data_IF_657563048292
#
_entry.id   IF_657563048292
#
_cell.length_a   1.000
_cell.length_b   1.000
_cell.length_c   1.000
_cell.angle_alpha   90.00
_cell.angle_beta   90.00
_cell.angle_gamma   90.00
#
_symmetry.space_group_name_H-M   'P 1'
#
loop_
_entity.id
_entity.type
_entity.pdbx_description
1 polymer ?
#
# COMPACT_ATOMS: atom_id res chain seq x y z
N UNK A 1 2.01 1.15 -16.83
CA UNK A 1 2.79 1.89 -15.84
C UNK A 1 1.90 1.34 -14.68
N UNK A 2 0.76 1.23 -14.02
CA UNK A 2 0.72 0.18 -12.63
C UNK A 2 0.93 -1.18 -12.44
N UNK A 3 0.46 -2.00 -13.96
CA UNK A 3 0.79 -3.68 -13.40
C UNK A 3 2.63 -3.52 -13.64
N UNK A 4 3.53 -2.80 -14.53
CA UNK A 4 4.61 -3.05 -14.48
C UNK A 4 5.25 -2.49 -13.10
N UNK A 5 4.39 -1.43 -12.07
CA UNK A 5 4.44 -1.02 -11.04
C UNK A 5 4.23 -1.82 -10.12
N UNK A 6 3.04 -2.83 -9.80
CA UNK A 6 3.03 -3.85 -9.06
C UNK A 6 3.87 -4.47 -9.38
N UNK A 7 4.16 -5.18 -10.33
CA UNK A 7 5.51 -6.44 -11.01
C UNK A 7 6.59 -6.01 -10.22
N UNK A 8 6.98 -4.54 -10.10
CA UNK A 8 8.46 -3.79 -9.90
C UNK A 8 8.36 -4.18 -7.94
N UNK A 9 7.20 -4.08 -7.27
CA UNK A 9 7.35 -4.13 -6.34
C UNK A 9 7.21 -5.02 -5.48
N UNK A 10 7.04 -6.20 -5.98
CA UNK A 10 7.44 -7.71 -5.69
C UNK A 10 9.06 -7.70 -5.84
N UNK A 11 9.70 -7.60 -7.17
CA UNK A 11 10.95 -7.49 -7.08
C UNK A 11 11.68 -7.15 -5.60
N UNK A 12 11.24 -5.78 -5.85
CA UNK A 12 11.69 -4.88 -4.54
C UNK A 12 11.59 -5.15 -3.35
N UNK A 13 10.58 -6.00 -3.07
CA UNK A 13 9.66 -6.76 -1.51
C UNK A 13 10.75 -8.00 -1.77
N UNK A 14 11.45 -8.73 -2.37
CA UNK A 14 12.42 -9.59 -2.20
C UNK A 14 13.49 -9.05 -2.31
N UNK A 15 14.06 -7.95 -2.14
CA UNK A 15 15.58 -7.11 -1.98
C UNK A 15 16.20 -7.24 -3.28
N UNK A 16 15.91 -7.51 -4.57
CA UNK A 16 16.21 -7.11 -5.82
C UNK A 16 16.40 -6.11 -6.57
N UNK A 17 17.26 -5.35 -6.32
CA UNK A 17 17.20 -4.00 -7.05
C UNK A 17 18.07 -3.92 -8.38
N UNK A 18 17.94 -2.61 -9.54
CA UNK A 18 18.80 -2.30 -10.50
C UNK A 18 20.24 -2.36 -9.95
N UNK A 19 21.15 -2.03 -9.01
CA UNK A 19 22.25 -1.59 -8.22
C UNK A 19 22.97 -3.11 -8.01
N UNK A 20 21.88 -4.11 -7.19
CA UNK A 20 22.35 -5.38 -7.18
C UNK A 20 22.76 -6.54 -7.99
N UNK A 21 23.71 -6.97 -8.48
CA UNK A 21 23.65 -7.84 -8.75
C UNK A 21 23.19 -9.14 -8.68
N UNK A 22 22.30 -9.63 -9.51
CA UNK A 22 21.58 -11.12 -9.55
C UNK A 22 20.71 -11.31 -10.65
N UNK A 23 19.87 -12.46 -10.67
CA UNK A 23 18.71 -13.31 -11.62
C UNK A 23 18.37 -12.20 -11.94
N UNK A 24 17.34 -11.09 -11.06
CA UNK A 24 16.13 -10.36 -11.69
C UNK A 24 16.89 -8.94 -11.77
N UNK A 25 18.22 -8.78 -11.97
CA UNK A 25 18.62 -6.69 -11.97
C UNK A 25 18.50 -6.41 -13.28
N UNK A 26 18.46 -7.17 -14.57
CA UNK A 26 18.39 -6.63 -15.65
C UNK A 26 17.07 -6.05 -15.78
N UNK A 27 15.90 -7.18 -15.38
CA UNK A 27 14.56 -7.63 -15.25
C UNK A 27 13.98 -5.99 -14.38
N UNK A 28 14.48 -5.48 -13.02
CA UNK A 28 14.17 -4.43 -12.01
C UNK A 28 14.29 -3.16 -12.60
N UNK A 29 16.36 -3.30 -13.63
CA UNK A 29 16.37 -1.76 -14.39
C UNK A 29 15.57 -1.78 -15.41
N UNK A 30 15.58 -2.69 -16.93
CA UNK A 30 14.52 -1.90 -17.92
C UNK A 30 12.65 -1.94 -16.86
N UNK A 31 12.45 -2.65 -16.02
CA UNK A 31 11.23 -2.19 -15.54
C UNK A 31 11.05 -0.57 -14.98
N UNK A 32 12.20 -0.11 -14.38
CA UNK A 32 12.38 0.94 -13.77
C UNK A 32 12.61 2.18 -15.38
N UNK A 33 13.68 1.54 -15.69
CA UNK A 33 13.50 2.41 -17.52
C UNK A 33 12.58 2.62 -17.59
N UNK A 34 11.43 1.60 -18.30
CA UNK A 34 10.54 2.04 -18.96
C UNK A 34 9.60 2.98 -18.05
N UNK A 35 9.28 2.77 -16.81
CA UNK A 35 8.13 3.35 -16.46
C UNK A 35 8.62 5.09 -16.00
N UNK A 36 10.08 5.12 -16.04
CA UNK A 36 10.82 6.73 -15.73
C UNK A 36 10.53 7.18 -16.92
N UNK A 37 10.14 6.30 -18.42
CA UNK A 37 10.41 6.73 -20.04
C UNK A 37 9.18 7.04 -20.30
N UNK A 38 8.28 6.69 -19.43
CA UNK A 38 6.62 6.80 -19.76
C UNK A 38 5.98 7.83 -19.17
N UNK A 39 6.71 8.25 -17.75
CA UNK A 39 6.61 9.34 -16.58
C UNK A 39 6.26 10.85 -17.81
N UNK A 40 5.62 11.69 -16.94
CA UNK A 40 4.86 12.85 -17.86
C UNK A 40 5.54 13.91 -16.85
N UNK A 41 6.44 15.04 -16.81
CA UNK A 41 7.14 15.93 -15.92
C UNK A 41 5.79 17.25 -16.49
N UNK A 42 5.05 17.46 -15.19
CA UNK A 42 3.96 18.67 -15.11
C UNK A 42 4.22 19.48 -14.00
N UNK A 43 3.61 21.05 -14.71
CA UNK A 43 3.27 21.69 -13.51
C UNK A 43 3.33 20.90 -12.34
N UNK A 44 2.76 20.29 -11.64
CA UNK A 44 1.95 19.45 -10.62
C UNK A 44 2.99 18.64 -10.24
N UNK A 45 4.24 18.10 -11.03
CA UNK A 45 4.94 16.67 -10.53
C UNK A 45 5.12 15.76 -11.55
N UNK A 46 5.47 14.82 -11.07
CA UNK A 46 5.67 13.93 -11.89
C UNK A 46 4.39 12.89 -12.29
N UNK A 47 3.53 13.37 -13.78
CA UNK A 47 2.51 12.06 -13.63
C UNK A 47 2.91 10.48 -14.14
N UNK A 48 2.51 10.05 -13.55
CA UNK A 48 2.79 8.41 -13.25
C UNK A 48 1.38 7.58 -14.05
N UNK A 49 0.75 8.48 -14.15
CA UNK A 49 -0.81 7.44 -14.89
C UNK A 49 -0.43 7.41 -16.10
N UNK A 50 0.15 7.41 -17.29
CA UNK A 50 0.39 6.95 -18.33
C UNK A 50 -0.71 7.45 -19.39
N UNK A 51 -1.19 6.35 -19.85
CA UNK A 51 -2.36 6.22 -20.65
C UNK A 51 -3.82 5.73 -20.16
N UNK A 52 -3.52 5.98 -18.33
CA UNK A 52 -4.73 5.41 -17.73
C UNK A 52 -5.31 6.65 -17.20
N UNK A 53 -6.72 6.41 -18.11
CA UNK A 53 -7.48 7.69 -17.85
C UNK A 53 -8.74 7.30 -17.04
N UNK A 54 -10.09 8.57 -16.86
CA UNK A 54 -11.57 7.82 -16.04
C UNK A 54 -10.83 7.02 -14.58
N UNK A 55 -11.22 6.06 -14.44
CA UNK A 55 -11.54 5.27 -13.07
C UNK A 55 -10.31 4.73 -12.52
N UNK A 56 -9.39 4.84 -13.48
CA UNK A 56 -7.72 3.99 -12.89
C UNK A 56 -6.23 5.08 -12.60
N UNK A 57 -7.00 6.41 -12.94
CA UNK A 57 -6.09 7.41 -13.33
C UNK A 57 -5.10 7.45 -11.94
N UNK A 58 -5.40 7.90 -10.81
CA UNK A 58 -4.79 7.83 -9.46
C UNK A 58 -4.61 7.08 -8.82
N UNK A 59 -5.21 5.54 -9.14
CA UNK A 59 -4.96 4.50 -8.92
C UNK A 59 -3.34 3.97 -9.14
N UNK A 60 -2.97 4.09 -10.46
CA UNK A 60 -1.90 3.88 -11.27
C UNK A 60 -0.92 5.09 -10.77
N UNK A 61 -1.61 6.51 -10.17
CA UNK A 61 -0.41 6.84 -9.42
C UNK A 61 0.50 6.81 -8.43
N UNK A 62 -0.61 6.26 -7.65
CA UNK A 62 -0.11 5.82 -6.07
C UNK A 62 0.93 4.55 -6.04
N UNK A 63 0.21 3.38 -7.13
CA UNK A 63 0.66 2.13 -6.93
C UNK A 63 2.53 2.50 -7.86
N UNK A 64 2.52 3.58 -8.81
CA UNK A 64 3.72 3.75 -9.46
C UNK A 64 4.76 4.40 -8.77
N UNK A 65 4.21 5.55 -7.65
CA UNK A 65 4.64 6.90 -6.46
C UNK A 65 5.03 5.96 -5.41
N UNK A 66 4.74 4.62 -4.98
CA UNK A 66 5.23 3.59 -4.10
C UNK A 66 6.67 2.97 -4.52
N UNK A 67 6.02 2.60 -5.88
CA UNK A 67 7.03 1.67 -6.72
C UNK A 67 8.67 2.68 -6.50
N UNK A 68 8.27 4.00 -7.09
CA UNK A 68 9.94 4.84 -7.27
C UNK A 68 10.15 4.97 -5.70
N UNK A 69 9.05 5.25 -4.75
CA UNK A 69 9.80 5.73 -3.39
C UNK A 69 10.54 4.27 -2.72
N UNK A 70 10.01 3.04 -2.76
CA UNK A 70 10.81 2.25 -2.47
C UNK A 70 11.83 1.89 -3.14
N UNK A 71 11.63 1.87 -4.80
CA UNK A 71 13.25 1.68 -5.27
C UNK A 71 14.64 2.36 -4.89
N UNK A 72 13.68 3.71 -4.89
CA UNK A 72 14.74 4.39 -4.46
C UNK A 72 15.23 4.71 -2.67
N UNK A 73 14.18 3.87 -1.83
CA UNK A 73 14.85 3.96 -0.23
C UNK A 73 15.97 2.82 -0.16
N UNK A 74 16.03 1.53 -1.21
CA UNK A 74 16.53 0.28 -1.18
C UNK A 74 18.10 0.81 -2.14
N UNK A 75 18.17 1.84 -2.86
CA UNK A 75 18.78 1.94 -3.77
C UNK A 75 19.88 4.32 -3.38
N UNK A 76 20.09 4.25 -2.13
CA UNK A 76 19.83 5.75 -1.61
C UNK A 76 21.21 6.69 -2.80
N UNK A 77 22.22 5.45 -3.06
CA UNK A 77 22.98 6.50 -4.18
C UNK A 77 22.20 7.44 -5.42
N UNK A 78 21.12 6.53 -6.17
CA UNK A 78 20.58 6.95 -6.98
C UNK A 78 19.86 7.65 -7.16
N UNK A 79 20.91 9.16 -7.13
CA UNK A 79 19.90 10.88 -7.12
C UNK A 79 18.90 11.54 -8.25
N UNK A 80 18.91 10.14 -9.30
CA UNK A 80 18.00 10.93 -10.49
C UNK A 80 16.57 9.83 -9.91
N UNK A 81 16.73 8.61 -9.31
CA UNK A 81 15.38 7.65 -9.35
C UNK A 81 14.73 8.60 -7.58
N UNK A 82 15.55 9.06 -6.85
CA UNK A 82 15.35 9.79 -5.48
C UNK A 82 14.35 11.48 -5.89
N UNK A 83 15.05 11.75 -7.44
CA UNK A 83 14.46 13.21 -7.59
C UNK A 83 13.05 12.59 -8.58
N UNK A 84 13.28 11.72 -9.13
CA UNK A 84 11.74 10.84 -9.92
C UNK A 84 10.58 10.66 -8.46
N UNK A 85 10.95 10.02 -7.83
CA UNK A 85 9.96 9.79 -6.16
C UNK A 85 9.73 10.95 -5.69
N UNK A 86 10.43 12.36 -5.55
CA UNK A 86 10.28 13.43 -5.00
C UNK A 86 9.13 14.36 -5.95
N UNK A 87 9.30 14.26 -7.22
CA UNK A 87 8.58 15.06 -8.10
C UNK A 87 6.92 13.87 -8.04
N UNK A 88 7.20 12.75 -8.01
CA UNK A 88 5.96 12.17 -7.91
C UNK A 88 4.98 12.17 -6.69
N UNK A 89 5.79 12.57 -5.99
CA UNK A 89 4.80 12.70 -4.41
C UNK A 89 4.22 14.21 -4.54
N UNK A 90 5.14 15.09 -5.16
CA UNK A 90 4.60 16.24 -5.31
C UNK A 90 2.72 16.41 -5.98
N UNK A 91 3.15 15.29 -7.22
CA UNK A 91 2.39 15.15 -7.89
C UNK A 91 0.54 14.96 -7.07
N UNK A 92 1.32 13.49 -6.55
CA UNK A 92 0.51 13.15 -5.36
C UNK A 92 -0.11 13.98 -4.43
N UNK A 93 0.13 14.89 -3.99
CA UNK A 93 0.26 16.04 -2.86
C UNK A 93 -0.81 17.21 -3.47
N UNK A 94 -0.64 17.53 -5.23
CA UNK A 94 -1.35 18.31 -5.64
C UNK A 94 -2.70 17.99 -6.14
N UNK A 95 -2.33 16.75 -6.11
CA UNK A 95 -4.02 16.09 -6.90
C UNK A 95 -5.07 15.81 -5.82
N UNK A 96 -4.55 16.19 -4.48
CA UNK A 96 -5.72 15.74 -3.25
C UNK A 96 -6.67 16.82 -3.85
N UNK A 97 -8.23 16.47 -3.13
CA UNK A 97 -9.07 17.10 -3.04
C UNK A 97 -9.05 18.21 -2.20
N UNK A 98 -9.10 19.60 -2.45
CA UNK A 98 -8.37 20.40 -1.40
C UNK A 98 -9.62 21.25 -0.41
N UNK A 99 -10.61 20.12 -0.43
CA UNK A 99 -11.85 20.86 0.09
C UNK A 99 -12.33 19.22 1.12
N UNK A 100 -12.37 17.92 0.65
CA UNK A 100 -12.64 17.15 1.32
C UNK A 100 -11.56 16.08 2.12
N UNK A 101 -10.20 16.46 1.47
CA UNK A 101 -8.51 15.62 1.51
C UNK A 101 -8.73 14.85 1.46
N UNK A 102 -9.54 13.96 0.61
CA UNK A 102 -9.22 12.68 -0.18
C UNK A 102 -8.50 12.52 -1.84
N UNK A 103 -8.22 11.34 -2.00
CA UNK A 103 -7.99 11.06 -3.39
C UNK A 103 -8.92 10.45 -4.41
N UNK A 104 -9.38 10.60 -5.40
CA UNK A 104 -10.43 9.67 -6.58
C UNK A 104 -9.47 9.10 -7.59
N UNK A 105 -10.14 9.58 -8.69
CA UNK A 105 -9.91 8.53 -9.65
C UNK A 105 -8.94 10.33 -10.97
N UNK A 106 -9.69 10.78 -10.30
CA UNK A 106 -8.85 12.26 -10.92
C UNK A 106 -8.48 13.49 -10.16
N UNK A 107 -7.35 14.08 -10.62
CA UNK A 107 -7.13 14.89 -9.43
C UNK A 107 -8.02 15.72 -9.03
N UNK A 108 -7.76 16.55 -7.87
CA UNK A 108 -8.94 17.15 -7.56
C UNK A 108 -10.68 16.97 -7.27
N UNK A 109 -10.82 15.71 -7.58
CA UNK A 109 -11.96 15.04 -7.41
C UNK A 109 -12.38 14.44 -5.72
N UNK A 110 -13.54 14.81 -4.80
CA UNK A 110 -13.91 14.32 -4.19
C UNK A 110 -13.62 13.03 -4.11
N UNK A 111 -12.66 12.79 -2.56
CA UNK A 111 -11.97 11.50 -2.37
C UNK A 111 -12.97 10.08 -2.06
N UNK A 112 -11.99 8.83 -2.30
CA UNK A 112 -13.02 7.97 -2.25
C UNK A 112 -11.67 7.24 -1.15
N UNK A 113 -12.15 6.12 -0.01
CA UNK A 113 -11.12 5.43 0.64
C UNK A 113 -10.48 4.76 -0.33
N UNK A 114 -10.58 4.22 -1.20
CA UNK A 114 -9.99 3.07 -1.64
C UNK A 114 -8.96 3.73 -2.44
N UNK A 115 -8.58 4.82 -3.17
CA UNK A 115 -7.66 5.70 -4.38
C UNK A 115 -6.86 6.57 -3.18
N UNK A 116 -7.61 6.91 -2.30
CA UNK A 116 -6.71 7.50 -0.50
C UNK A 116 -6.22 6.31 -0.21
N UNK A 117 -6.41 5.34 0.47
CA UNK A 117 -5.23 4.18 0.46
C UNK A 117 -3.67 4.23 -0.17
N UNK A 118 -4.08 4.08 -1.13
CA UNK A 118 -3.05 4.20 -2.36
C UNK A 118 -2.19 5.31 -2.23
N UNK A 119 -2.64 6.31 -2.01
CA UNK A 119 -1.50 7.63 -1.82
C UNK A 119 -1.20 7.65 -0.20
N UNK A 120 -2.21 7.50 0.31
CA UNK A 120 -1.17 7.43 1.66
C UNK A 120 -0.05 6.69 2.09
N UNK A 121 -0.46 5.36 0.87
CA UNK A 121 1.19 4.17 1.37
C UNK A 121 1.79 5.31 0.13
N UNK A 122 1.66 5.66 -0.45
CA UNK A 122 2.84 6.64 -1.29
C UNK A 122 3.88 7.35 -0.42
N UNK A 123 2.49 8.09 0.07
CA UNK A 123 3.33 9.05 1.25
C UNK A 123 4.01 8.71 2.37
N UNK A 124 3.61 7.24 2.83
CA UNK A 124 3.99 6.72 3.94
C UNK A 124 5.65 5.79 3.24
N UNK A 125 5.67 5.47 2.21
CA UNK A 125 7.32 5.06 1.54
C UNK A 125 8.14 6.25 1.20
N UNK A 126 7.61 7.52 0.81
CA UNK A 126 8.21 8.65 0.89
C UNK A 126 8.73 9.04 2.17
N UNK A 127 8.07 8.88 3.21
CA UNK A 127 8.84 9.16 4.56
C UNK A 127 9.99 7.84 4.76
N UNK A 128 9.98 6.80 4.45
CA UNK A 128 10.81 5.64 4.67
C UNK A 128 12.28 6.15 3.45
N UNK A 129 11.77 6.56 2.49
CA UNK A 129 13.62 7.69 2.03
C UNK A 129 13.69 8.92 2.29
N UNK A 130 13.59 9.08 3.37
CA UNK A 130 13.27 10.54 3.76
C UNK A 130 13.09 12.01 3.13
N UNK A 131 12.28 11.78 2.06
CA UNK A 131 11.16 12.47 1.31
C UNK A 131 9.81 13.07 2.10
N UNK A 132 10.21 14.74 2.40
CA UNK A 132 9.35 15.44 2.70
C UNK A 132 7.87 14.76 1.88
N UNK A 133 6.96 15.48 3.09
CA UNK A 133 6.03 15.17 2.80
C UNK A 133 4.62 16.46 3.87
N UNK A 134 4.28 17.19 3.02
CA UNK A 134 3.75 18.18 3.65
C UNK A 134 2.30 18.26 4.99
N UNK A 135 2.89 18.46 5.84
CA UNK A 135 1.99 18.64 6.79
C UNK A 135 0.47 18.62 6.74
N UNK A 136 -0.38 19.59 5.58
CA UNK A 136 -1.32 19.92 5.61
C UNK A 136 -2.01 19.00 4.96
N UNK A 137 -1.19 18.44 3.68
CA UNK A 137 -1.59 16.96 3.01
C UNK A 137 -2.31 15.77 3.93
N UNK A 138 -1.20 15.43 4.78
CA UNK A 138 -1.57 14.54 5.80
C UNK A 138 -2.37 15.29 6.59
N UNK A 139 -2.97 16.56 7.10
CA UNK A 139 -4.18 16.98 7.97
C UNK A 139 -5.16 16.70 7.02
N UNK A 140 -5.34 16.81 6.07
CA UNK A 140 -6.62 16.86 5.01
C UNK A 140 -6.95 15.64 4.82
N UNK A 141 -6.04 14.64 4.73
CA UNK A 141 -6.39 13.42 4.50
C UNK A 141 -6.88 12.52 5.86
N UNK A 142 -6.42 12.91 6.88
CA UNK A 142 -6.99 12.88 8.57
C UNK A 142 -8.70 13.28 8.34
N UNK A 143 -9.15 14.34 7.82
CA UNK A 143 -10.25 15.08 7.57
C UNK A 143 -11.14 13.92 6.99
N UNK A 144 -10.47 13.21 5.50
CA UNK A 144 -11.13 12.97 4.72
C UNK A 144 -11.98 11.70 5.59
N UNK A 145 -10.62 10.56 6.21
CA UNK A 145 -10.77 9.55 7.30
C UNK A 145 -12.25 10.07 7.71
N UNK A 146 -11.70 10.73 8.80
CA UNK A 146 -13.28 11.05 9.47
C UNK A 146 -14.33 10.99 9.10
N UNK A 147 -14.56 12.13 7.64
CA UNK A 147 -15.59 11.91 6.87
C UNK A 147 -16.29 10.45 6.52
N UNK A 148 -15.32 9.84 6.37
CA UNK A 148 -15.63 8.24 5.89
C UNK A 148 -16.00 6.63 6.87
N UNK A 149 -15.36 7.42 7.94
CA UNK A 149 -15.07 6.66 9.88
C UNK A 149 -16.97 6.53 9.81
N UNK A 150 -16.61 5.29 9.99
CA UNK A 150 -18.10 4.46 11.02
C UNK A 150 -17.95 4.01 12.27
N UNK A 151 -19.07 3.77 12.97
CA UNK A 151 -18.67 3.03 14.25
C UNK A 151 -17.54 3.52 14.90
N UNK A 152 -17.30 5.08 15.26
CA UNK A 152 -16.48 5.92 15.85
C UNK A 152 -14.80 5.43 15.19
N UNK A 153 -15.14 5.04 14.34
CA UNK A 153 -13.40 4.62 13.10
C UNK A 153 -13.16 3.60 13.61
N UNK A 154 -14.03 2.39 13.92
CA UNK A 154 -13.68 0.75 13.60
C UNK A 154 -13.58 0.29 12.39
N UNK A 155 -14.73 0.72 11.43
CA UNK A 155 -15.44 0.94 9.99
C UNK A 155 -14.88 1.80 9.53
N UNK A 156 -15.14 1.56 8.04
CA UNK A 156 -14.64 2.68 7.03
C UNK A 156 -15.87 2.21 5.69
N UNK A 157 -16.74 3.61 5.48
CA UNK A 157 -17.21 4.07 4.39
C UNK A 157 -16.76 4.27 3.12
N UNK A 158 -16.74 3.29 1.90
CA UNK A 158 -16.38 4.08 0.72
C UNK A 158 -16.27 5.04 0.42
N UNK A 159 -17.14 6.35 0.30
CA UNK A 159 -17.32 7.46 0.09
C UNK A 159 -18.21 8.13 2.02
N UNK A 160 -18.25 9.22 1.86
CA UNK A 160 -19.12 9.97 3.27
C UNK A 160 -20.58 9.77 2.53
N UNK A 161 -21.53 9.55 4.05
CA UNK A 161 -22.59 8.92 4.16
C UNK A 161 -22.92 7.38 3.44
N UNK A 162 -22.31 6.74 2.98
CA UNK A 162 -22.00 5.40 2.80
C UNK A 162 -21.73 4.56 4.04
N UNK A 163 -22.34 2.91 3.77
CA UNK A 163 -22.15 2.44 4.83
C UNK A 163 -20.65 1.73 4.65
N UNK A 164 -20.50 1.23 5.82
CA UNK A 164 -18.77 0.12 5.80
C UNK A 164 -19.21 -0.77 5.30
N UNK A 165 -17.52 -1.35 4.56
CA UNK A 165 -17.46 -2.39 4.19
C UNK A 165 -16.53 -2.83 4.57
N UNK A 166 -15.99 -4.22 4.33
CA UNK A 166 -14.84 -5.09 4.93
C UNK A 166 -13.69 -4.50 4.44
N UNK A 167 -13.65 -4.10 3.04
CA UNK A 167 -12.55 -3.95 2.26
C UNK A 167 -12.43 -2.52 2.32
N UNK A 168 -13.19 -1.62 2.58
CA UNK A 168 -12.57 -0.60 3.18
C UNK A 168 -12.43 0.02 4.32
N UNK A 169 -12.52 -0.65 5.28
CA UNK A 169 -12.29 -0.70 7.12
C UNK A 169 -11.25 -1.57 6.85
N UNK A 170 -10.40 -2.34 5.90
CA UNK A 170 -8.96 -2.42 6.03
C UNK A 170 -8.17 -1.14 5.72
N UNK A 171 -9.04 -1.13 4.30
CA UNK A 171 -7.98 0.13 4.01
C UNK A 171 -7.86 1.47 5.14
N UNK A 172 -9.20 1.87 5.56
CA UNK A 172 -8.95 3.06 6.58
C UNK A 172 -8.56 2.53 8.16
N UNK A 173 -8.49 1.57 8.67
CA UNK A 173 -7.82 0.63 9.77
C UNK A 173 -6.24 1.03 9.47
N UNK A 174 -5.79 0.52 8.24
CA UNK A 174 -3.80 0.61 7.66
C UNK A 174 -3.82 2.19 7.87
N UNK A 175 -4.46 2.89 6.90
CA UNK A 175 -4.54 4.38 6.79
C UNK A 175 -4.21 4.79 8.16
N UNK A 176 -5.15 4.72 9.53
CA UNK A 176 -5.15 5.17 10.81
C UNK A 176 -3.61 4.82 11.59
N UNK A 177 -3.22 3.56 10.86
CA UNK A 177 -2.04 3.09 11.83
C UNK A 177 -0.91 4.25 10.80
N UNK A 178 -0.41 4.04 9.67
CA UNK A 178 0.16 5.11 8.99
C UNK A 178 0.26 6.27 9.51
N UNK A 179 -1.09 7.17 10.21
CA UNK A 179 -1.03 8.08 10.65
C UNK A 179 -1.24 8.54 11.88
N UNK A 180 -0.62 7.43 12.62
CA UNK A 180 0.04 6.59 14.03
C UNK A 180 -1.51 6.32 15.20
N UNK A 181 -2.28 5.71 14.77
CA UNK A 181 -3.02 4.92 16.11
C UNK A 181 -2.19 3.99 16.06
N UNK A 182 -2.34 3.83 17.48
CA UNK A 182 -1.39 2.80 17.89
C UNK A 182 -2.25 1.57 18.57
N UNK A 183 -1.80 0.38 18.72
CA UNK A 183 -2.94 -0.95 19.18
C UNK A 183 -3.19 -0.60 20.62
N UNK A 184 -3.19 0.21 21.08
CA UNK A 184 -4.72 0.35 22.74
C UNK A 184 -5.41 1.50 22.45
N UNK A 185 -5.74 1.51 21.29
CA UNK A 185 -6.28 2.48 20.53
C UNK A 185 -8.04 1.73 20.29
N UNK A 186 -8.86 1.84 21.33
CA UNK A 186 -10.49 0.74 21.48
C UNK A 186 -10.86 0.71 19.94
N UNK A 187 -10.70 1.59 19.27
CA UNK A 187 -11.51 1.83 17.49
C UNK A 187 -10.53 1.03 16.64
N UNK A 188 -9.52 1.13 17.17
CA UNK A 188 -8.46 0.01 15.79
C UNK A 188 -8.98 -1.27 16.56
N UNK A 189 -8.86 -1.72 17.93
CA UNK A 189 -8.89 -3.35 18.54
C UNK A 189 -10.15 -3.76 17.73
N UNK A 190 -11.21 -2.81 17.77
CA UNK A 190 -12.80 -3.33 17.37
C UNK A 190 -12.64 -3.33 15.97
N UNK A 191 -11.88 -2.24 15.01
CA UNK A 191 -11.69 -2.84 13.70
C UNK A 191 -10.83 -4.09 13.31
N UNK A 192 -10.05 -4.54 14.22
CA UNK A 192 -8.97 -5.10 14.18
C UNK A 192 -9.84 -6.52 14.05
N UNK A 193 -10.62 -7.04 15.37
CA UNK A 193 -10.99 -8.18 15.76
C UNK A 193 -12.10 -8.64 14.43
N UNK A 194 -12.92 -7.46 14.36
CA UNK A 194 -14.32 -7.60 13.02
C UNK A 194 -13.39 -8.40 11.74
N UNK A 195 -12.46 -7.19 11.39
CA UNK A 195 -11.52 -7.80 10.34
C UNK A 195 -10.70 -9.63 10.70
N UNK A 196 -10.70 -9.77 11.77
CA UNK A 196 -10.31 -11.32 12.21
C UNK A 196 -10.94 -11.92 12.05
N UNK A 197 -12.50 -11.93 12.50
CA UNK A 197 -13.66 -12.53 12.70
C UNK A 197 -14.03 -12.78 11.42
N UNK A 198 -14.31 -11.80 10.15
CA UNK A 198 -14.25 -12.36 8.90
C UNK A 198 -13.07 -13.23 8.25
N UNK A 199 -11.98 -12.77 8.69
CA UNK A 199 -11.17 -13.99 7.90
C UNK A 199 -11.01 -13.20 6.66
N UNK A 200 -9.80 -14.49 5.58
CA UNK A 200 -9.69 -13.88 4.55
C UNK A 200 -10.58 -14.42 3.68
N UNK A 201 -10.88 -13.77 2.37
CA UNK A 201 -11.60 -14.23 1.64
C UNK A 201 -10.87 -14.78 0.49
N UNK A 202 -11.90 -15.94 -0.31
CA UNK A 202 -11.33 -16.51 -1.49
C UNK A 202 -11.83 -15.58 -2.41
N UNK A 203 -12.85 -14.42 -2.73
CA UNK A 203 -13.02 -13.81 -4.07
C UNK A 203 -12.28 -12.17 -3.76
N UNK A 204 -11.71 -12.26 -3.38
CA UNK A 204 -11.78 -10.39 -2.83
C UNK A 204 -9.83 -10.47 -2.15
N UNK A 205 -9.23 -10.28 -3.52
CA UNK A 205 -7.59 -10.40 -2.87
C UNK A 205 -7.18 -8.98 -2.83
N UNK A 206 -7.94 -7.82 -2.93
CA UNK A 206 -7.65 -6.47 -2.61
C UNK A 206 -7.94 -6.17 -1.19
N UNK A 207 -9.30 -6.45 -0.61
CA UNK A 207 -9.15 -6.67 0.76
C UNK A 207 -8.09 -7.57 2.03
N UNK A 208 -8.06 -8.99 0.80
CA UNK A 208 -7.20 -9.51 1.69
C UNK A 208 -5.45 -8.82 1.47
N UNK A 209 -5.08 -7.64 1.19
CA UNK A 209 -4.03 -7.79 0.68
C UNK A 209 -3.60 -6.04 1.88
N UNK A 210 -4.83 -5.18 2.39
CA UNK A 210 -4.72 -4.54 3.32
C UNK A 210 -5.22 -5.36 4.37
N UNK A 211 -5.58 -6.21 4.54
CA UNK A 211 -6.13 -6.93 5.71
C UNK A 211 -4.89 -7.46 6.37
N UNK A 212 -4.52 -7.92 5.54
CA UNK A 212 -2.72 -8.74 5.87
C UNK A 212 -2.34 -8.02 6.23
N UNK A 213 -2.02 -6.74 5.58
CA UNK A 213 -1.08 -5.60 6.09
C UNK A 213 -1.26 -5.14 7.71
N UNK A 214 -3.03 -4.72 7.89
CA UNK A 214 -3.72 -4.60 9.23
C UNK A 214 -3.19 -5.49 10.22
N UNK A 215 -3.96 -6.70 10.06
CA UNK A 215 -3.57 -7.90 11.08
C UNK A 215 -1.92 -7.92 10.88
N UNK A 216 -1.11 -8.22 10.18
CA UNK A 216 0.71 -7.69 10.44
C UNK A 216 1.05 -6.72 10.99
N UNK A 217 0.44 -5.57 11.30
CA UNK A 217 0.78 -4.77 11.67
C UNK A 217 0.27 -4.63 13.74
N UNK A 218 -1.03 -5.02 13.50
CA UNK A 218 -1.71 -5.26 14.89
C UNK A 218 -0.91 -6.51 15.85
N UNK A 219 -0.53 -7.64 14.89
CA UNK A 219 0.19 -8.58 15.33
C UNK A 219 -0.32 -9.52 16.58
N UNK A 220 0.42 -10.65 17.63
CA UNK A 220 -0.21 -11.44 18.61
C UNK A 220 -0.90 -12.10 17.79
N UNK A 221 -1.70 -12.80 18.35
CA UNK A 221 -2.54 -13.89 18.07
C UNK A 221 -3.60 -14.00 17.24
N UNK A 222 -3.97 -12.75 16.83
CA UNK A 222 -5.69 -12.49 15.40
C UNK A 222 -4.38 -12.63 14.83
N UNK A 223 -2.90 -11.79 14.68
CA UNK A 223 -2.33 -12.20 13.05
C UNK A 223 -1.70 -13.23 12.94
N UNK A 224 -1.27 -14.42 13.65
CA UNK A 224 -1.16 -15.43 13.56
C UNK A 224 -2.23 -16.45 13.05
N UNK A 225 -3.52 -16.50 13.68
CA UNK A 225 -4.34 -16.97 13.06
C UNK A 225 -4.66 -16.57 11.43
N UNK A 226 -4.61 -14.98 10.72
CA UNK A 226 -4.60 -14.95 9.84
C UNK A 226 -3.95 -15.19 9.10
N UNK A 227 -2.43 -15.56 9.48
CA UNK A 227 -1.78 -15.62 8.51
C UNK A 227 -1.25 -17.04 8.32
N UNK A 228 -1.73 -18.42 8.71
CA UNK A 228 -2.09 -19.60 8.85
C UNK A 228 -2.79 -19.36 7.61
N UNK A 229 -4.50 -19.32 7.83
CA UNK A 229 -5.47 -18.92 7.01
C UNK A 229 -4.81 -18.81 5.54
N UNK A 230 -4.00 -17.31 5.45
CA UNK A 230 -4.10 -16.82 4.23
C UNK A 230 -2.65 -17.56 3.82
N UNK A 231 -2.23 -17.50 3.38
CA UNK A 231 -0.50 -18.51 3.79
C UNK A 231 -1.35 -19.86 2.88
N UNK A 232 -2.09 -20.71 3.70
CA UNK A 232 -2.53 -21.79 3.11
C UNK A 232 -3.37 -21.43 2.15
N UNK A 233 -4.54 -20.53 1.55
CA UNK A 233 -5.39 -20.05 0.74
C UNK A 233 -4.23 -19.84 -0.53
N UNK A 234 -3.39 -18.62 -0.14
CA UNK A 234 -2.35 -18.38 -1.43
C UNK A 234 -1.93 -19.54 -2.42
N UNK A 235 -1.41 -20.92 -1.21
CA UNK A 235 -0.10 -21.78 -1.48
C UNK A 235 -1.10 -22.46 -2.33
N UNK A 236 -1.96 -22.71 -2.12
CA UNK A 236 -3.46 -23.93 -2.19
C UNK A 236 -4.02 -23.38 -3.76
N UNK A 237 -3.81 -21.95 -3.98
CA UNK A 237 -4.55 -21.95 -5.18
C UNK A 237 -3.50 -21.38 -6.37
N UNK A 238 -2.34 -21.36 -5.71
CA UNK A 238 -1.97 -20.87 -7.09
C UNK A 238 -1.68 -21.88 -7.90
N UNK A 239 -1.70 -21.52 -9.34
CA UNK A 239 -1.57 -22.29 -10.51
C UNK A 239 -0.50 -23.10 -10.48
N UNK A 240 -0.54 -24.48 -10.69
CA UNK A 240 1.06 -25.24 -10.50
C UNK A 240 1.60 -25.91 -12.36
N UNK A 241 0.64 -25.72 -12.59
CA UNK A 241 0.92 -25.63 -14.56
C UNK A 241 0.08 -24.61 -15.76
N UNK A 242 1.00 -25.49 -16.53
CA UNK A 242 0.76 -24.75 -17.94
C UNK A 242 1.27 -22.75 -17.94
N UNK A 243 0.47 -22.30 -19.05
CA UNK A 243 1.06 -20.58 -19.16
C UNK A 243 0.85 -19.81 -17.84
N UNK A 244 0.24 -20.42 -16.86
CA UNK A 244 0.09 -18.93 -15.30
C UNK A 244 0.46 -19.91 -14.39
N UNK A 245 1.76 -20.95 -14.68
CA UNK A 245 1.88 -21.62 -13.31
C UNK A 245 2.42 -20.69 -12.50
N UNK A 246 2.81 -20.48 -11.42
CA UNK A 246 2.76 -19.55 -10.38
C UNK A 246 2.19 -18.64 -10.26
N UNK A 247 1.21 -18.50 -10.84
CA UNK A 247 0.08 -17.28 -10.68
C UNK A 247 -1.09 -17.41 -10.56
N UNK A 248 -1.90 -16.64 -10.22
CA UNK A 248 -3.19 -16.61 -9.30
C UNK A 248 -4.52 -16.32 -10.21
N UNK A 249 -5.35 -17.08 -10.55
CA UNK A 249 -6.68 -16.59 -11.52
C UNK A 249 -7.16 -15.30 -10.58
N UNK A 250 -7.95 -14.53 -11.64
CA UNK A 250 -8.18 -12.55 -10.76
C UNK A 250 -9.27 -13.53 -10.03
N UNK A 251 -9.19 -12.88 -8.62
CA UNK A 251 -10.76 -13.64 -8.06
C UNK A 251 -11.80 -12.17 -7.37
N UNK A 252 -10.80 -11.06 -7.52
CA UNK A 252 -11.27 -10.01 -7.30
C UNK A 252 -12.61 -8.82 -8.11
N UNK A 253 -13.64 -8.29 -7.69
CA UNK A 253 -15.03 -8.50 -8.33
C UNK A 253 -14.79 -6.62 -9.31
N UNK A 254 -13.38 -6.01 -8.92
CA UNK A 254 -12.64 -5.31 -10.07
C UNK A 254 -12.18 -5.21 -10.31
N UNK A 255 -10.89 -6.76 -10.41
CA UNK A 255 -10.02 -7.34 -10.59
C UNK A 255 -9.51 -7.35 -12.39
N UNK A 256 -11.00 -7.05 -13.30
CA UNK A 256 -10.70 -7.60 -14.61
C UNK A 256 -9.85 -6.30 -15.09
N UNK A 257 -9.69 -4.89 -14.47
CA UNK A 257 -8.56 -3.88 -15.43
C UNK A 257 -7.10 -4.36 -14.75
N UNK A 258 -7.05 -4.68 -13.81
CA UNK A 258 -5.68 -5.02 -13.37
C UNK A 258 -5.31 -6.82 -13.94
N UNK A 259 -6.17 -7.60 -14.08
CA UNK A 259 -6.09 -8.54 -14.74
C UNK A 259 -4.81 -10.00 -13.57
N UNK A 260 -4.74 -10.96 -14.44
CA UNK A 260 -3.12 -11.54 -13.75
C UNK A 260 -2.40 -11.37 -12.68
N UNK A 261 -1.70 -10.35 -13.69
CA UNK A 261 -0.85 -9.59 -13.50
C UNK A 261 -0.76 -8.70 -11.94
N UNK A 262 -1.92 -7.80 -12.17
CA UNK A 262 -2.24 -7.50 -10.90
C UNK A 262 -2.80 -8.57 -9.26
N UNK A 263 -3.85 -9.31 -9.68
CA UNK A 263 -3.90 -10.16 -8.89
C UNK A 263 -2.53 -10.55 -8.25
N UNK A 264 -1.83 -11.84 -9.61
CA UNK A 264 -0.40 -12.36 -8.72
C UNK A 264 0.38 -11.60 -8.00
N UNK A 265 0.53 -10.21 -8.32
CA UNK A 265 1.79 -9.26 -7.76
C UNK A 265 0.85 -8.95 -6.03
N UNK A 266 0.13 -8.58 -6.25
CA UNK A 266 -1.38 -8.57 -4.71
C UNK A 266 -0.79 -9.70 -4.05
N UNK A 267 -0.77 -11.20 -4.49
CA UNK A 267 -0.95 -11.78 -3.86
C UNK A 267 0.58 -12.39 -3.75
N UNK A 268 1.18 -12.37 -4.35
CA UNK A 268 2.95 -12.37 -3.66
C UNK A 268 3.39 -10.94 -2.87
N UNK A 269 2.97 -9.62 -3.09
CA UNK A 269 2.91 -9.07 -1.90
C UNK A 269 2.50 -9.22 -0.61
N UNK A 270 1.29 -9.66 -0.85
CA UNK A 270 0.41 -9.79 0.60
C UNK A 270 1.76 -11.45 1.61
N UNK A 271 1.95 -12.30 0.65
CA UNK A 271 2.87 -13.54 1.42
C UNK A 271 4.15 -12.68 1.46
N UNK A 272 4.62 -11.47 1.15
CA UNK A 272 5.98 -11.21 1.01
C UNK A 272 6.00 -10.03 3.25
N UNK A 273 4.80 -9.81 3.30
CA UNK A 273 4.51 -8.91 4.62
C UNK A 273 5.37 -8.92 5.21
N UNK A 274 5.82 -9.79 5.91
CA UNK A 274 7.07 -10.21 7.09
C UNK A 274 8.43 -10.33 6.65
N UNK A 275 8.77 -10.03 5.28
CA UNK A 275 9.96 -9.87 5.15
C UNK A 275 10.59 -8.92 4.07
N UNK A 276 9.38 -7.52 4.13
CA UNK A 276 9.79 -6.79 3.06
C UNK A 276 10.78 -5.78 3.73
N UNK A 277 11.91 -5.47 2.95
CA UNK A 277 12.85 -5.02 3.46
C UNK A 277 13.10 -3.16 3.88
N UNK A 278 12.30 -2.77 3.92
CA UNK A 278 11.65 -0.80 4.32
C UNK A 278 11.46 -1.68 5.80
N UNK A 279 12.28 -0.54 6.80
CA UNK A 279 12.20 0.01 7.97
C UNK A 279 10.57 0.17 8.56
N UNK A 280 9.37 0.58 7.50
CA UNK A 280 7.84 0.88 7.77
C UNK A 280 7.32 -0.23 7.90
N UNK A 281 8.29 -1.49 7.58
CA UNK A 281 7.74 -2.77 7.98
C UNK A 281 8.36 -3.55 9.18
N UNK A 282 9.28 -2.91 10.02
CA UNK A 282 9.85 -3.10 10.92
C UNK A 282 10.22 -2.30 12.08
N UNK A 283 9.84 -1.12 11.62
CA UNK A 283 9.68 0.02 12.60
C UNK A 283 8.06 -0.05 13.68
N UNK A 284 7.39 -0.89 13.64
CA UNK A 284 6.12 -0.81 14.11
C UNK A 284 5.78 -1.88 15.87
N UNK A 285 6.68 -3.25 15.25
CA UNK A 285 7.38 -3.96 15.98
C UNK A 285 7.93 -4.00 17.18
N UNK A 286 8.74 -2.42 17.77
CA UNK A 286 9.40 -2.16 18.63
C UNK A 286 8.72 -0.82 19.49
N UNK A 287 7.40 -1.21 20.06
CA UNK A 287 7.26 -0.44 21.58
C UNK A 287 8.18 -1.13 22.37
N UNK A 288 8.59 -0.08 23.20
CA UNK A 288 9.50 -0.17 24.09
C UNK A 288 9.06 -0.70 25.38
N UNK A 289 9.56 -2.26 25.69
CA UNK A 289 9.99 -3.26 26.77
C UNK A 289 10.42 -2.06 27.77
N UNK A 290 9.67 -1.99 29.15
CA UNK A 290 10.25 -0.82 30.32
C UNK A 290 10.94 -1.37 30.52
N UNK A 291 12.38 -0.40 30.35
CA UNK A 291 13.53 -0.31 31.74
C UNK A 291 13.03 0.08 32.83
N UNK A 292 12.88 -0.75 33.57
CA UNK A 292 12.60 -1.27 34.91
C UNK A 292 13.18 -2.03 35.44
N UNK A 293 14.26 -2.13 36.08
CA UNK A 293 15.28 -2.82 36.78
C UNK A 293 16.16 -3.11 36.71
N UNK A 294 17.55 -2.52 36.81
CA UNK A 294 18.29 -3.40 37.29
C UNK A 294 19.29 -2.08 37.44
N UNK A 295 19.29 -0.96 38.58
CA UNK A 295 20.60 -0.73 39.14
C UNK A 295 20.77 -1.58 40.33
N UNK A 296 22.45 -2.09 40.00
CA UNK A 296 23.17 -2.38 41.37
C UNK A 296 23.59 -1.53 42.31
N UNK A 297 23.15 -1.83 43.29
CA UNK A 297 23.95 -1.59 44.67
C UNK A 297 23.81 -2.93 45.23
#
# INVERSE_FOLDING_TARGET
>A
MGATSLALLTFLGGGHTHEIKGEYQETVTRGLNWLLSKAEVTSSGLDLRGTAQGNSGLYVQGIATICLCEAAALCPGDRALKRAATSAIRFVERSQDRLGGGWRYTPNQPGDTSVTGWQLMALQSAKANRISVGADTMQDARSFLRSVSVENGAKYAYMPRGGPTDTMTAVGLLCQMYMGWRKDRPELQAGVEHLAKVGPSRENMYYNYYATQVLHHFGGELWDKWNLRMREQLVTTQLRDGPGAGSWDVTDPHGGGGGRIYQTALSVLTLEVYYRHLPMYRKLDEAPENSAGRQKQ
#
